data_IF_328618186392
#
_entry.id   IF_328618186392
#
_cell.length_a   1.000
_cell.length_b   1.000
_cell.length_c   1.000
_cell.angle_alpha   90.00
_cell.angle_beta   90.00
_cell.angle_gamma   90.00
#
_symmetry.space_group_name_H-M   'P 1'
#
loop_
_entity.id
_entity.type
_entity.pdbx_description
1 polymer ?
#
# COMPACT_ATOMS: atom_id res chain seq x y z
N UNK A 1 28.05 2.72 14.21
CA UNK A 1 28.06 2.62 12.57
C UNK A 1 27.00 2.64 11.84
N UNK A 2 25.88 2.80 12.30
CA UNK A 2 24.38 3.50 11.67
C UNK A 2 24.42 4.84 11.41
N UNK A 3 25.23 5.65 12.30
CA UNK A 3 25.12 6.73 12.12
C UNK A 3 25.57 7.65 10.26
N UNK A 4 26.92 6.67 9.79
CA UNK A 4 27.49 6.74 8.89
C UNK A 4 26.58 6.55 7.54
N UNK A 5 25.66 5.52 7.69
CA UNK A 5 24.89 5.24 6.38
C UNK A 5 23.68 6.12 6.56
N UNK A 6 23.66 7.18 7.43
CA UNK A 6 22.32 7.69 6.75
C UNK A 6 23.20 9.07 6.05
N UNK A 7 24.20 9.23 7.20
CA UNK A 7 24.54 10.71 6.35
C UNK A 7 25.03 10.63 4.80
N UNK A 8 25.20 9.35 4.41
CA UNK A 8 25.34 8.85 2.92
C UNK A 8 24.69 9.37 2.18
N UNK A 9 23.13 8.67 2.77
CA UNK A 9 22.18 8.54 1.79
C UNK A 9 21.76 10.22 1.11
N UNK A 10 21.92 10.93 2.26
CA UNK A 10 21.69 12.20 2.41
C UNK A 10 22.83 13.07 1.34
N UNK A 11 23.85 12.89 1.34
CA UNK A 11 24.77 12.96 0.37
C UNK A 11 24.58 12.54 -0.92
N UNK A 12 24.11 11.63 -1.35
CA UNK A 12 23.88 11.35 -2.90
C UNK A 12 22.77 12.01 -3.17
N UNK A 13 21.46 12.44 -1.98
CA UNK A 13 20.85 13.34 -3.05
C UNK A 13 20.80 14.57 -2.76
N UNK A 14 22.08 14.99 -2.14
CA UNK A 14 22.11 16.77 -2.67
C UNK A 14 23.53 16.86 -3.63
N UNK A 15 24.48 15.87 -3.72
CA UNK A 15 24.70 15.21 -5.26
C UNK A 15 24.39 15.46 -7.06
N UNK A 16 23.29 15.12 -6.89
CA UNK A 16 22.57 15.28 -7.41
C UNK A 16 21.85 16.35 -8.03
N UNK A 17 21.60 17.43 -7.47
CA UNK A 17 21.15 18.89 -7.50
C UNK A 17 22.40 19.91 -8.52
N UNK A 18 23.50 19.43 -7.84
CA UNK A 18 24.65 20.31 -8.25
C UNK A 18 25.52 20.39 -9.42
N UNK A 19 25.11 19.20 -10.36
CA UNK A 19 25.55 18.91 -11.86
C UNK A 19 24.61 19.82 -13.07
N UNK A 20 23.22 20.08 -12.56
CA UNK A 20 22.53 20.55 -13.46
C UNK A 20 22.49 21.90 -14.30
N UNK A 21 23.98 22.17 -14.36
CA UNK A 21 24.04 23.97 -15.05
C UNK A 21 24.80 23.80 -15.92
N UNK A 22 25.28 23.84 -17.23
CA UNK A 22 25.37 23.87 -18.22
C UNK A 22 25.36 23.38 -19.53
N UNK A 23 24.21 23.39 -20.09
CA UNK A 23 24.53 23.31 -22.27
C UNK A 23 23.15 23.28 -22.12
N UNK A 24 22.88 24.63 -23.09
CA UNK A 24 22.13 24.89 -23.80
C UNK A 24 22.27 23.97 -25.14
N UNK A 25 21.87 22.77 -25.60
CA UNK A 25 22.09 22.05 -26.61
C UNK A 25 21.85 20.85 -26.76
N UNK A 26 20.57 20.42 -27.61
CA UNK A 26 20.01 19.26 -27.25
C UNK A 26 19.80 18.43 -26.30
N UNK A 27 18.76 18.44 -25.53
CA UNK A 27 18.36 17.60 -24.63
C UNK A 27 17.53 16.42 -24.48
N UNK A 28 18.84 15.62 -25.28
CA UNK A 28 18.24 14.11 -24.61
C UNK A 28 16.95 14.31 -23.71
N UNK A 29 16.16 13.61 -23.26
CA UNK A 29 15.80 12.94 -22.36
C UNK A 29 16.31 12.21 -21.23
N UNK A 30 16.73 12.83 -19.86
CA UNK A 30 17.29 11.90 -18.96
C UNK A 30 16.97 10.29 -19.25
N UNK A 31 18.02 9.72 -18.95
CA UNK A 31 17.78 8.20 -19.37
C UNK A 31 17.96 7.63 -18.34
N UNK A 32 16.99 6.43 -18.03
CA UNK A 32 17.35 5.64 -17.02
C UNK A 32 18.85 5.43 -16.32
N UNK A 33 18.74 5.81 -15.24
CA UNK A 33 20.12 5.29 -14.51
C UNK A 33 20.40 4.28 -13.42
N UNK A 34 21.15 3.38 -13.49
CA UNK A 34 21.13 2.11 -13.16
C UNK A 34 23.04 2.13 -12.36
N UNK A 35 23.05 2.31 -11.34
CA UNK A 35 24.09 1.58 -10.07
C UNK A 35 24.29 0.23 -9.11
N UNK A 36 25.08 0.03 -8.77
CA UNK A 36 25.25 -1.20 -7.39
C UNK A 36 25.96 -0.17 -6.02
N UNK A 37 25.09 -0.13 -5.43
CA UNK A 37 25.63 0.52 -4.09
C UNK A 37 25.37 0.35 -3.31
N UNK A 38 26.62 -0.80 -2.32
CA UNK A 38 25.85 -1.81 -1.36
C UNK A 38 25.52 -3.09 -1.58
N UNK A 39 25.86 -3.63 -2.88
CA UNK A 39 25.08 -5.07 -3.50
C UNK A 39 23.79 -4.59 -3.52
N UNK A 40 23.55 -3.11 -3.47
CA UNK A 40 21.56 -2.85 -4.01
C UNK A 40 21.73 -2.50 -5.21
N UNK A 41 20.80 -2.95 -6.12
CA UNK A 41 20.24 -2.23 -7.90
C UNK A 41 19.91 -1.14 -7.51
N UNK A 42 20.01 0.09 -7.65
CA UNK A 42 19.76 1.54 -7.16
C UNK A 42 19.41 2.46 -9.34
N UNK A 43 18.09 2.37 -9.18
CA UNK A 43 17.39 2.54 -10.13
C UNK A 43 16.81 4.16 -10.11
N UNK A 44 17.51 5.24 -10.92
CA UNK A 44 16.51 6.28 -10.74
C UNK A 44 16.32 6.82 -12.51
N UNK A 45 14.78 6.39 -12.40
CA UNK A 45 14.34 6.51 -13.49
C UNK A 45 13.85 8.36 -13.80
N UNK A 46 13.95 8.36 -15.19
CA UNK A 46 13.34 9.79 -15.74
C UNK A 46 12.19 10.44 -15.62
N UNK A 47 12.01 11.22 -15.47
CA UNK A 47 10.58 12.57 -15.07
C UNK A 47 9.11 12.24 -15.88
N UNK A 48 9.61 11.24 -17.01
CA UNK A 48 8.65 10.55 -18.11
C UNK A 48 8.73 9.46 -18.48
N UNK A 49 7.69 8.78 -18.40
CA UNK A 49 7.20 7.27 -18.30
C UNK A 49 7.92 6.97 -20.02
N UNK A 50 7.96 5.34 -20.22
CA UNK A 50 8.78 4.85 -21.41
C UNK A 50 7.52 5.67 -22.27
N UNK A 51 5.72 4.95 -21.83
CA UNK A 51 4.91 5.43 -22.55
C UNK A 51 4.82 6.91 -22.88
N UNK A 52 4.23 7.16 -24.63
CA UNK A 52 4.51 8.34 -25.02
C UNK A 52 2.86 9.52 -24.87
N UNK A 53 1.85 9.05 -23.91
CA UNK A 53 0.91 10.40 -23.32
C UNK A 53 1.01 9.76 -22.20
N UNK A 54 1.83 10.26 -21.48
CA UNK A 54 1.58 10.72 -19.61
C UNK A 54 0.36 10.94 -19.88
N UNK A 55 -0.05 11.05 -18.30
CA UNK A 55 -1.49 12.06 -17.93
C UNK A 55 -2.99 12.08 -18.60
N UNK A 56 -3.02 10.88 -19.48
CA UNK A 56 -4.13 10.43 -19.95
C UNK A 56 -5.31 10.09 -18.92
N UNK A 57 -6.37 10.36 -19.06
CA UNK A 57 -7.54 9.63 -18.25
C UNK A 57 -7.65 7.84 -18.58
N UNK A 58 -7.56 6.94 -18.19
CA UNK A 58 -8.04 5.39 -17.94
C UNK A 58 -9.03 5.83 -18.04
N UNK A 59 -9.92 4.47 -18.94
CA UNK A 59 -11.17 4.63 -19.71
C UNK A 59 -11.16 3.33 -18.55
N UNK A 60 -12.45 3.28 -18.01
CA UNK A 60 -13.32 2.29 -17.03
C UNK A 60 -14.66 2.17 -17.25
N UNK A 61 -15.03 0.68 -17.05
CA UNK A 61 -16.64 0.62 -17.04
C UNK A 61 -17.22 0.11 -16.19
N UNK A 62 -18.23 0.51 -15.38
CA UNK A 62 -18.44 0.07 -13.98
C UNK A 62 -19.05 -1.46 -14.72
N UNK A 63 -18.40 -2.51 -13.74
CA UNK A 63 -18.90 -3.99 -14.05
C UNK A 63 -19.72 -4.73 -13.01
N UNK A 64 -19.96 -3.99 -11.81
CA UNK A 64 -20.36 -4.42 -10.58
C UNK A 64 -20.36 -3.22 -9.70
N UNK A 65 -21.90 -3.49 -9.47
CA UNK A 65 -22.02 -1.96 -7.78
C UNK A 65 -22.70 -3.06 -6.50
N UNK A 66 -21.70 -3.30 -5.90
CA UNK A 66 -22.05 -4.37 -4.76
C UNK A 66 -22.93 -2.60 -3.37
N UNK A 67 -24.49 -2.44 -2.73
CA UNK A 67 -24.76 -1.65 -2.09
C UNK A 67 -25.28 -2.42 -0.91
N UNK A 68 -25.62 -1.59 0.61
CA UNK A 68 -26.25 -2.47 1.13
C UNK A 68 -27.58 -2.76 1.16
N UNK A 69 -27.65 -3.97 1.63
CA UNK A 69 -29.21 -4.88 1.68
C UNK A 69 -29.43 -4.42 3.04
N UNK A 70 -29.86 -3.59 3.71
CA UNK A 70 -31.24 -3.62 4.56
C UNK A 70 -30.88 -3.86 5.84
N UNK A 71 -31.42 -4.88 6.58
CA UNK A 71 -31.01 -5.52 7.60
C UNK A 71 -29.79 -6.98 7.71
N UNK A 72 -29.62 -7.42 6.39
CA UNK A 72 -28.86 -8.02 6.36
C UNK A 72 -27.22 -7.49 6.35
N UNK A 73 -27.05 -6.31 6.01
CA UNK A 73 -25.72 -5.58 6.25
C UNK A 73 -26.18 -4.45 5.67
N UNK A 74 -24.92 -3.17 6.67
CA UNK A 74 -24.60 -2.31 5.60
C UNK A 74 -23.05 -2.09 5.78
N UNK A 75 -22.65 -1.31 4.76
CA UNK A 75 -21.18 -0.74 5.07
C UNK A 75 -20.83 0.34 5.96
N UNK A 76 -19.99 -0.13 7.02
CA UNK A 76 -19.22 1.39 7.72
C UNK A 76 -18.00 1.76 6.85
N UNK A 77 -17.25 0.91 6.91
CA UNK A 77 -16.09 1.56 6.22
C UNK A 77 -15.21 0.28 5.75
N UNK A 78 -15.54 0.19 4.16
CA UNK A 78 -15.10 -0.91 3.52
C UNK A 78 -13.89 -0.94 2.73
N UNK A 79 -12.88 -1.94 2.89
CA UNK A 79 -11.66 -1.73 2.59
C UNK A 79 -10.81 -2.82 2.25
N UNK A 80 -9.75 -2.94 1.83
CA UNK A 80 -8.73 -3.96 1.44
C UNK A 80 -10.10 -4.99 0.82
N UNK A 81 -10.17 -4.72 -0.73
CA UNK A 81 -11.16 -5.72 -1.75
C UNK A 81 -10.33 -6.64 -2.12
N UNK A 82 -10.64 -7.92 -1.99
CA UNK A 82 -10.11 -8.68 -3.23
C UNK A 82 -11.21 -10.03 -3.71
N UNK A 83 -10.84 -10.52 -4.74
CA UNK A 83 -11.49 -11.22 -5.79
C UNK A 83 -10.76 -12.83 -5.28
N UNK A 84 -11.80 -13.80 -5.15
CA UNK A 84 -11.56 -15.17 -4.61
C UNK A 84 -11.45 -15.53 -5.91
N UNK A 85 -10.48 -17.06 -6.32
CA UNK A 85 -10.43 -17.95 -7.48
C UNK A 85 -12.21 -18.02 -8.11
N UNK A 86 -12.86 -17.96 -7.27
CA UNK A 86 -14.22 -18.48 -7.47
C UNK A 86 -15.52 -17.38 -8.20
N UNK A 87 -14.32 -16.08 -8.37
CA UNK A 87 -14.73 -15.00 -8.94
C UNK A 87 -15.65 -14.26 -7.40
N UNK A 88 -16.25 -14.45 -6.39
CA UNK A 88 -16.39 -13.93 -5.29
C UNK A 88 -15.77 -12.68 -4.80
N UNK A 89 -16.75 -11.70 -4.15
CA UNK A 89 -16.01 -10.47 -3.49
C UNK A 89 -15.56 -10.32 -2.16
N UNK A 90 -14.64 -10.59 -1.52
CA UNK A 90 -14.41 -9.95 -0.30
C UNK A 90 -14.18 -8.80 0.20
N UNK A 91 -15.12 -8.46 1.10
CA UNK A 91 -14.46 -6.78 1.73
C UNK A 91 -14.40 -7.19 3.16
N UNK A 92 -13.49 -6.39 3.87
CA UNK A 92 -13.51 -5.94 4.87
C UNK A 92 -13.80 -5.05 5.31
N UNK A 93 -14.55 -4.87 6.57
CA UNK A 93 -15.20 -3.74 7.13
C UNK A 93 -15.01 -3.65 8.40
N UNK A 94 -15.40 -2.34 9.08
CA UNK A 94 -15.22 -1.72 10.23
C UNK A 94 -15.43 -2.92 11.46
N UNK A 95 -14.62 -3.06 11.83
CA UNK A 95 -14.88 -3.67 13.00
C UNK A 95 -14.71 -5.22 12.81
N UNK A 96 -15.11 -6.57 13.02
CA UNK A 96 -14.77 -7.80 13.02
C UNK A 96 -15.99 -8.58 11.52
N UNK A 97 -15.79 -7.76 10.37
CA UNK A 97 -16.50 -8.10 9.65
C UNK A 97 -15.60 -8.37 8.33
N UNK A 98 -15.52 -9.65 7.73
CA UNK A 98 -15.16 -10.13 6.37
C UNK A 98 -16.09 -10.69 5.73
N UNK A 99 -16.88 -9.27 5.01
CA UNK A 99 -17.92 -9.86 3.79
C UNK A 99 -18.07 -10.39 2.79
N UNK A 100 -18.25 -11.25 2.20
CA UNK A 100 -18.56 -12.14 1.36
C UNK A 100 -19.68 -11.62 -0.13
N UNK A 101 -19.18 -11.57 -0.79
CA UNK A 101 -20.51 -11.24 -1.94
C UNK A 101 -20.43 -12.39 -3.07
N UNK A 102 -21.06 -12.48 -3.86
CA UNK A 102 -21.28 -13.25 -5.08
C UNK A 102 -20.77 -12.69 -6.30
N UNK A 103 -20.14 -13.11 -7.47
CA UNK A 103 -19.81 -12.73 -8.54
C UNK A 103 -20.85 -11.67 -9.12
N UNK A 104 -22.19 -11.67 -8.66
CA UNK A 104 -23.36 -10.48 -9.27
C UNK A 104 -23.63 -9.74 -7.81
N UNK A 105 -22.75 -9.50 -7.15
CA UNK A 105 -22.73 -8.62 -5.49
C UNK A 105 -24.03 -9.17 -4.74
N UNK A 106 -24.22 -10.40 -4.34
CA UNK A 106 -24.97 -10.87 -3.79
C UNK A 106 -24.50 -11.54 -2.49
N UNK A 107 -24.80 -10.90 -0.87
CA UNK A 107 -24.14 -10.99 0.04
C UNK A 107 -24.46 -12.49 0.55
N UNK A 108 -23.84 -13.22 0.78
CA UNK A 108 -23.05 -14.28 0.82
C UNK A 108 -22.85 -14.67 2.49
N UNK A 109 -22.27 -13.70 3.34
CA UNK A 109 -22.13 -13.62 4.52
C UNK A 109 -20.87 -12.73 4.92
N UNK A 110 -20.95 -12.85 6.37
CA UNK A 110 -18.91 -12.54 7.08
C UNK A 110 -18.79 -13.94 7.40
N UNK A 111 -17.47 -14.03 7.18
CA UNK A 111 -16.58 -15.05 7.02
C UNK A 111 -16.24 -15.51 8.49
N UNK A 112 -16.00 -14.11 9.50
CA UNK A 112 -15.52 -14.19 10.41
C UNK A 112 -16.44 -14.15 11.54
N UNK A 113 -15.67 -14.74 13.04
CA UNK A 113 -16.92 -14.83 14.02
C UNK A 113 -16.45 -14.23 14.59
N UNK A 114 -17.33 -13.42 15.98
CA UNK A 114 -16.63 -11.98 16.72
C UNK A 114 -16.12 -13.10 18.11
N UNK A 115 -15.01 -12.95 18.43
CA UNK A 115 -15.23 -13.55 20.26
C UNK A 115 -13.38 -13.65 20.04
N UNK A 116 -12.97 -14.66 21.26
CA UNK A 116 -11.47 -14.36 21.70
C UNK A 116 -11.02 -15.95 21.72
N UNK A 117 -12.22 -16.96 21.21
CA UNK A 117 -12.21 -18.41 21.14
C UNK A 117 -11.44 -19.13 20.00
N UNK A 118 -11.00 -20.38 20.23
CA UNK A 118 -10.74 -20.60 18.48
C UNK A 118 -11.39 -20.58 17.50
N UNK A 119 -10.71 -20.21 16.26
CA UNK A 119 -11.42 -19.36 14.82
C UNK A 119 -12.08 -17.99 15.00
N UNK A 120 -12.32 -17.16 16.22
CA UNK A 120 -12.52 -16.20 16.61
C UNK A 120 -11.69 -15.27 16.40
N UNK A 121 -12.50 -13.83 16.16
CA UNK A 121 -11.57 -12.61 15.67
C UNK A 121 -12.46 -11.47 16.82
N UNK A 122 -11.11 -10.80 17.41
CA UNK A 122 -11.62 -9.71 18.03
C UNK A 122 -11.30 -8.12 17.36
N UNK A 123 -10.30 -8.10 16.49
CA UNK A 123 -10.10 -6.95 15.78
C UNK A 123 -9.57 -7.26 13.97
N UNK A 124 -9.75 -7.95 13.18
CA UNK A 124 -9.88 -8.43 11.73
C UNK A 124 -8.88 -6.91 11.13
N UNK A 125 -7.84 -6.93 11.42
CA UNK A 125 -6.32 -6.33 10.60
C UNK A 125 -6.23 -6.36 9.49
N UNK A 126 -6.46 -7.31 8.50
CA UNK A 126 -6.51 -7.33 7.08
C UNK A 126 -6.71 -9.31 6.77
N UNK A 127 -6.85 -9.73 5.81
CA UNK A 127 -6.68 -11.07 5.63
C UNK A 127 -5.95 -11.20 3.90
N UNK A 128 -5.83 -12.38 3.29
CA UNK A 128 -5.09 -12.75 2.41
C UNK A 128 -6.06 -13.95 2.11
N UNK A 129 -6.12 -14.35 0.63
CA UNK A 129 -7.00 -15.47 -0.01
C UNK A 129 -5.70 -16.49 -0.95
N UNK A 130 -5.83 -17.27 -0.53
CA UNK A 130 -4.93 -18.69 -1.09
C UNK A 130 -5.86 -19.58 -1.27
N UNK A 131 -5.99 -19.68 -2.93
CA UNK A 131 -6.91 -20.40 -3.26
C UNK A 131 -8.20 -20.58 -2.68
N UNK A 132 -8.46 -21.79 -2.47
CA UNK A 132 -9.91 -21.90 -1.42
C UNK A 132 -9.80 -21.47 -0.14
N UNK A 133 -8.96 -20.69 0.59
CA UNK A 133 -8.60 -20.45 1.96
C UNK A 133 -8.41 -19.32 1.96
N UNK A 134 -8.59 -18.61 3.57
CA UNK A 134 -8.45 -17.55 3.56
C UNK A 134 -7.60 -17.18 5.50
N UNK A 135 -6.79 -16.10 5.28
CA UNK A 135 -5.93 -16.16 6.54
C UNK A 135 -6.36 -14.64 6.86
N UNK A 136 -7.32 -14.75 7.94
CA UNK A 136 -7.60 -13.66 8.32
C UNK A 136 -7.17 -13.66 9.99
N UNK A 137 -6.35 -11.94 9.94
CA UNK A 137 -5.48 -11.32 10.59
C UNK A 137 -6.50 -10.55 12.29
N UNK A 138 -6.33 -11.30 13.10
CA UNK A 138 -6.93 -10.92 14.37
C UNK A 138 -5.33 -9.92 15.49
N UNK A 139 -5.85 -8.70 15.09
CA UNK A 139 -4.88 -7.69 15.63
C UNK A 139 -4.62 -7.67 17.43
N UNK A 140 -6.08 -7.72 17.81
CA UNK A 140 -5.80 -7.73 18.86
C UNK A 140 -5.43 -9.32 19.92
N UNK A 141 -5.75 -10.25 19.04
CA UNK A 141 -5.32 -11.09 19.25
C UNK A 141 -4.32 -12.03 19.33
N UNK A 142 -3.13 -11.36 18.52
CA UNK A 142 -2.01 -11.69 17.70
C UNK A 142 -2.07 -13.26 17.07
N UNK A 143 -2.90 -13.18 16.14
CA UNK A 143 -2.71 -15.05 15.33
C UNK A 143 -3.72 -14.53 14.03
N UNK A 144 -3.08 -15.47 13.33
CA UNK A 144 -3.77 -15.46 12.25
C UNK A 144 -5.01 -16.79 11.98
N UNK A 145 -6.46 -16.33 11.63
CA UNK A 145 -7.04 -17.58 11.66
C UNK A 145 -7.72 -18.05 10.48
N UNK A 146 -7.34 -19.81 10.19
CA UNK A 146 -6.96 -20.18 8.62
C UNK A 146 -8.50 -20.76 9.29
N UNK A 147 -9.14 -20.57 7.76
CA UNK A 147 -10.48 -21.11 7.11
C UNK A 147 -10.54 -21.24 5.74
N UNK A 148 -11.90 -21.75 5.62
CA UNK A 148 -12.09 -21.94 4.20
C UNK A 148 -12.82 -20.65 3.66
N UNK A 149 -12.79 -20.64 2.01
CA UNK A 149 -13.38 -19.84 1.59
C UNK A 149 -14.94 -19.57 1.77
N UNK A 150 -16.17 -20.89 2.44
CA UNK A 150 -17.36 -21.00 2.73
C UNK A 150 -17.22 -20.53 4.38
N UNK A 151 -15.71 -20.32 5.49
CA UNK A 151 -16.04 -19.49 6.70
C UNK A 151 -15.90 -20.59 7.56
N UNK A 152 -15.59 -22.01 7.04
CA UNK A 152 -15.07 -22.85 8.07
C UNK A 152 -13.87 -23.20 8.78
N UNK A 153 -13.71 -22.83 9.99
CA UNK A 153 -12.38 -22.71 10.38
C UNK A 153 -11.37 -23.62 10.24
N UNK A 154 -10.20 -23.97 10.05
CA UNK A 154 -9.41 -24.90 9.89
C UNK A 154 -8.22 -24.93 10.99
N UNK A 155 -7.56 -23.79 11.54
CA UNK A 155 -6.51 -23.87 12.23
C UNK A 155 -6.54 -22.28 12.43
N UNK A 156 -5.11 -21.85 13.69
CA UNK A 156 -5.00 -20.85 13.93
C UNK A 156 -3.16 -21.18 14.10
N UNK A 157 -2.74 -19.42 13.97
CA UNK A 157 -1.13 -19.75 14.43
C UNK A 157 -1.24 -18.09 15.49
N UNK A 158 -0.29 -17.93 16.39
CA UNK A 158 -0.01 -17.20 16.67
C UNK A 158 1.06 -16.14 16.19
N UNK A 159 0.78 -14.94 16.07
CA UNK A 159 1.77 -14.09 15.02
C UNK A 159 2.76 -12.66 15.71
N UNK A 160 3.91 -12.37 15.65
CA UNK A 160 4.72 -11.47 16.73
C UNK A 160 4.19 -9.54 15.64
N UNK A 161 3.60 -9.10 16.60
CA UNK A 161 3.25 -7.58 15.72
C UNK A 161 1.37 -8.09 14.38
N UNK A 162 1.43 -6.79 13.94
CA UNK A 162 0.16 -7.16 13.33
C UNK A 162 0.86 -7.58 11.77
N UNK A 163 -0.40 -8.71 11.39
CA UNK A 163 -0.15 -9.53 10.10
C UNK A 163 -0.59 -8.47 9.36
N UNK A 164 0.31 -8.78 8.46
CA UNK A 164 0.77 -7.57 7.09
C UNK A 164 0.56 -8.24 5.62
N UNK A 165 0.73 -9.42 5.46
CA UNK A 165 0.37 -10.21 4.10
C UNK A 165 1.28 -11.02 4.97
N UNK A 166 0.57 -12.49 3.72
CA UNK A 166 1.62 -13.74 3.10
C UNK A 166 1.86 -13.31 2.01
N UNK A 167 3.41 -14.98 2.01
CA UNK A 167 3.43 -14.96 0.17
C UNK A 167 3.94 -16.37 0.03
N UNK A 168 4.45 -17.09 -0.47
CA UNK A 168 4.39 -18.65 -0.91
C UNK A 168 5.05 -19.32 0.32
N UNK A 169 6.44 -18.65 0.52
CA UNK A 169 7.40 -18.90 1.59
C UNK A 169 6.90 -18.49 2.99
N UNK A 170 6.59 -16.98 3.34
CA UNK A 170 6.37 -16.58 4.47
C UNK A 170 5.37 -15.93 5.00
N UNK A 171 4.81 -16.08 6.26
CA UNK A 171 4.13 -14.87 7.16
C UNK A 171 4.80 -13.58 7.61
N UNK A 172 4.86 -12.46 6.87
CA UNK A 172 5.04 -11.13 7.09
C UNK A 172 4.41 -10.40 8.52
N UNK A 173 4.50 -10.21 9.41
CA UNK A 173 4.72 -8.89 10.24
C UNK A 173 4.96 -7.87 9.95
N UNK A 174 4.31 -6.33 11.02
CA UNK A 174 5.44 -5.23 11.09
C UNK A 174 4.71 -5.03 12.13
N UNK A 175 5.39 -4.45 13.38
CA UNK A 175 5.85 -3.82 14.33
C UNK A 175 6.64 -2.61 14.12
N UNK A 176 5.71 -1.36 14.80
CA UNK A 176 6.09 0.01 14.92
C UNK A 176 6.21 0.28 16.44
N UNK A 177 7.48 0.72 16.69
CA UNK A 177 7.98 1.55 17.85
C UNK A 177 7.93 3.15 17.68
N UNK A 178 6.87 3.43 18.41
CA UNK A 178 6.45 4.84 18.77
C UNK A 178 7.44 5.36 20.16
N UNK A 179 8.11 6.63 19.29
CA UNK A 179 9.30 7.11 20.95
C UNK A 179 8.23 7.78 21.57
N UNK A 180 8.86 7.48 22.70
CA UNK A 180 7.61 8.02 24.07
C UNK A 180 7.96 9.97 23.87
N UNK A 181 8.36 10.64 23.49
CA UNK A 181 8.75 12.04 23.24
C UNK A 181 7.65 12.51 22.91
N UNK A 182 7.72 13.68 23.49
CA UNK A 182 6.61 14.69 23.15
C UNK A 182 6.60 16.29 22.90
N UNK A 183 6.49 16.80 21.87
CA UNK A 183 6.39 18.11 21.29
C UNK A 183 8.00 18.27 20.03
N UNK A 184 8.06 17.24 19.92
CA UNK A 184 9.20 17.11 18.92
C UNK A 184 8.91 15.93 17.70
N UNK A 185 9.33 16.01 16.97
CA UNK A 185 9.23 15.41 15.64
C UNK A 185 10.72 14.12 16.23
N UNK A 186 10.55 12.79 16.26
CA UNK A 186 11.36 12.11 16.77
C UNK A 186 11.55 10.41 15.52
N UNK A 187 12.27 9.72 15.86
CA UNK A 187 12.49 8.18 14.84
C UNK A 187 11.51 7.53 15.43
N UNK A 188 10.63 7.20 14.47
CA UNK A 188 9.98 5.69 14.80
C UNK A 188 10.36 4.77 14.10
N UNK A 189 10.63 3.41 15.15
CA UNK A 189 11.13 2.19 14.21
C UNK A 189 10.64 1.85 13.77
N UNK A 190 9.78 0.93 12.53
CA UNK A 190 9.48 0.22 11.79
C UNK A 190 9.81 -0.94 11.42
N UNK A 191 9.42 -2.54 12.09
CA UNK A 191 10.30 -3.80 11.89
C UNK A 191 9.16 -4.55 11.03
N UNK A 192 9.61 -4.90 9.82
CA UNK A 192 9.06 -6.33 9.09
C UNK A 192 9.63 -7.60 10.01
N UNK A 193 8.75 -8.31 9.92
CA UNK A 193 9.18 -9.79 11.02
C UNK A 193 9.12 -10.35 10.12
N UNK A 194 9.61 -12.04 9.27
CA UNK A 194 9.05 -12.99 8.50
C UNK A 194 9.10 -14.45 9.38
N UNK A 195 8.12 -15.33 8.89
CA UNK A 195 8.29 -16.63 9.53
C UNK A 195 8.07 -17.60 8.77
N UNK A 196 8.66 -18.64 8.64
CA UNK A 196 8.55 -19.59 7.77
C UNK A 196 6.67 -19.86 8.14
N UNK A 197 6.29 -20.49 6.65
CA UNK A 197 4.89 -20.99 6.39
C UNK A 197 4.93 -22.46 6.76
N UNK A 198 6.25 -23.41 6.78
CA UNK A 198 6.28 -24.37 6.74
C UNK A 198 6.14 -25.28 8.23
N UNK A 199 7.34 -23.79 9.41
CA UNK A 199 7.21 -24.39 10.34
C UNK A 199 7.70 -23.66 11.34
N UNK A 200 7.19 -22.09 11.01
CA UNK A 200 6.98 -21.26 11.88
C UNK A 200 7.86 -20.62 12.50
N UNK A 201 9.34 -20.88 12.08
CA UNK A 201 10.76 -20.48 12.63
C UNK A 201 10.54 -19.39 12.16
N UNK A 202 11.11 -18.21 12.83
CA UNK A 202 11.18 -16.63 12.94
C UNK A 202 12.44 -16.74 11.79
N UNK A 203 13.04 -15.98 10.89
CA UNK A 203 13.65 -16.32 9.37
C UNK A 203 14.51 -14.93 9.80
N UNK A 204 14.25 -13.81 9.82
CA UNK A 204 14.67 -12.52 9.61
C UNK A 204 13.88 -11.10 9.96
N UNK A 205 14.58 -10.40 10.10
CA UNK A 205 13.76 -8.89 10.61
C UNK A 205 14.54 -7.81 9.55
N UNK A 206 13.47 -7.04 8.97
CA UNK A 206 14.24 -5.67 8.00
C UNK A 206 13.80 -4.18 9.03
N UNK A 207 14.57 -3.39 9.38
CA UNK A 207 14.32 -2.08 10.14
C UNK A 207 14.18 -1.41 9.07
N UNK A 208 13.61 -0.28 9.53
CA UNK A 208 13.74 0.60 8.66
C UNK A 208 13.15 2.31 9.53
N UNK A 209 13.26 3.31 9.59
CA UNK A 209 13.36 4.58 10.38
C UNK A 209 12.42 5.67 9.77
N UNK A 210 10.98 5.61 10.32
CA UNK A 210 10.37 6.60 9.68
C UNK A 210 10.05 7.62 10.70
N UNK A 211 9.66 9.01 11.13
CA UNK A 211 9.32 9.76 11.80
C UNK A 211 7.63 9.91 12.29
N UNK A 212 7.57 10.52 13.61
CA UNK A 212 6.51 10.24 14.14
C UNK A 212 6.54 11.60 15.27
N UNK A 213 5.00 11.77 15.54
CA UNK A 213 5.24 12.92 16.43
C UNK A 213 3.87 13.26 17.33
N UNK A 214 3.92 13.08 18.57
CA UNK A 214 2.88 13.04 19.47
C UNK A 214 2.89 14.57 20.51
N UNK A 215 1.78 15.05 20.85
CA UNK A 215 1.75 15.41 21.74
C UNK A 215 0.46 15.26 22.20
N UNK A 216 0.08 16.18 23.81
CA UNK A 216 -1.49 16.21 24.22
C UNK A 216 -2.64 16.22 23.56
N UNK A 217 -2.65 16.62 22.37
CA UNK A 217 -3.55 16.35 21.34
C UNK A 217 -3.80 15.81 20.44
N UNK A 218 -2.63 15.11 19.49
CA UNK A 218 -2.14 14.61 18.25
C UNK A 218 -1.63 13.52 18.07
N UNK A 219 -1.32 13.03 18.00
CA UNK A 219 -0.21 11.61 17.58
C UNK A 219 -0.29 11.48 15.85
N UNK A 220 1.04 11.29 15.17
CA UNK A 220 1.13 10.61 13.80
C UNK A 220 2.34 10.23 13.79
N UNK A 221 2.18 9.14 12.32
CA UNK A 221 3.19 9.34 11.47
C UNK A 221 3.50 9.86 10.60
N UNK A 222 5.10 10.75 10.47
CA UNK A 222 5.05 11.67 9.66
C UNK A 222 5.30 11.26 8.03
N UNK A 223 6.43 9.85 8.47
CA UNK A 223 5.98 9.04 7.42
C UNK A 223 6.06 7.58 7.60
N UNK A 224 4.74 7.51 6.97
CA UNK A 224 3.78 6.18 6.93
C UNK A 224 4.60 5.13 5.96
N UNK A 225 4.91 3.41 6.75
CA UNK A 225 5.03 2.68 5.76
C UNK A 225 4.22 2.46 4.77
N UNK A 226 4.79 2.29 3.48
CA UNK A 226 3.62 1.62 2.36
C UNK A 226 4.13 0.06 1.65
N UNK A 227 3.36 -1.05 2.03
CA UNK A 227 3.40 -1.95 1.12
C UNK A 227 3.09 -2.79 0.38
N UNK A 228 3.36 -3.65 -0.67
CA UNK A 228 2.71 -4.91 -1.14
C UNK A 228 3.75 -5.93 -1.46
N UNK A 229 2.87 -6.90 -1.47
CA UNK A 229 3.85 -8.16 -2.16
C UNK A 229 3.36 -8.77 -3.18
N UNK A 230 4.91 -9.12 -3.76
CA UNK A 230 4.62 -10.26 -4.84
C UNK A 230 5.14 -11.72 -3.87
N UNK A 231 3.44 -12.28 -3.79
CA UNK A 231 3.86 -13.99 -3.00
C UNK A 231 3.50 -14.77 -3.84
N UNK A 232 4.17 -14.73 -5.54
CA UNK A 232 4.95 -15.52 -5.83
C UNK A 232 6.51 -15.51 -6.20
N UNK A 233 6.92 -14.15 -5.99
CA UNK A 233 8.22 -14.10 -5.97
C UNK A 233 8.97 -14.09 -4.21
N UNK A 234 7.98 -14.42 -3.36
CA UNK A 234 8.52 -13.67 -1.78
C UNK A 234 9.81 -12.32 -1.89
N UNK A 235 8.89 -11.18 -2.79
CA UNK A 235 9.14 -10.43 -2.37
C UNK A 235 8.46 -9.37 -1.78
N UNK A 236 8.52 -8.02 -1.09
CA UNK A 236 8.13 -6.95 -1.04
C UNK A 236 8.77 -5.77 -1.22
N UNK A 237 7.63 -4.87 -1.79
CA UNK A 237 7.71 -3.64 -2.45
C UNK A 237 7.78 -2.60 -1.26
N UNK A 238 8.35 -1.89 -0.70
CA UNK A 238 8.19 -1.04 0.76
C UNK A 238 8.47 0.73 0.06
N UNK A 239 7.99 1.29 0.44
CA UNK A 239 8.44 2.92 0.47
C UNK A 239 7.83 3.29 1.94
N UNK A 240 8.63 4.29 2.11
CA UNK A 240 8.14 5.74 3.29
C UNK A 240 7.63 6.51 2.29
N UNK A 241 6.20 6.96 2.94
CA UNK A 241 4.71 7.73 1.73
C UNK A 241 5.39 9.12 1.56
N UNK A 242 6.17 9.71 2.38
CA UNK A 242 6.83 11.20 2.16
C UNK A 242 8.12 10.71 0.97
N UNK A 243 8.95 10.13 0.37
CA UNK A 243 10.06 9.99 -0.35
C UNK A 243 9.14 8.97 -1.62
N UNK A 244 9.51 9.65 -2.15
CA UNK A 244 9.03 8.74 -3.72
C UNK A 244 10.35 8.09 -4.02
N UNK A 245 10.88 7.04 -2.97
CA UNK A 245 11.39 5.89 -3.12
C UNK A 245 11.00 4.45 -2.84
N UNK A 246 11.22 3.38 -3.64
CA UNK A 246 10.19 2.05 -3.17
C UNK A 246 12.01 1.24 -3.50
N UNK A 247 11.60 0.52 -2.44
CA UNK A 247 12.82 -0.75 -2.19
C UNK A 247 12.13 -2.09 -1.84
N UNK A 248 13.19 -2.62 -2.61
CA UNK A 248 12.44 -4.37 -2.92
C UNK A 248 13.57 -5.60 -1.60
N UNK A 249 12.63 -5.43 -0.85
CA UNK A 249 12.98 -6.54 0.00
C UNK A 249 12.78 -8.05 -0.46
N UNK A 250 13.93 -8.88 -0.74
CA UNK A 250 13.65 -10.28 -1.04
C UNK A 250 13.73 -10.71 0.61
N UNK A 251 12.51 -11.58 0.56
CA UNK A 251 12.35 -12.52 1.92
C UNK A 251 13.20 -13.42 2.25
N UNK A 252 13.57 -14.30 1.13
CA UNK A 252 14.43 -15.23 0.68
C UNK A 252 15.83 -14.71 1.43
N UNK A 253 16.57 -13.91 0.43
CA UNK A 253 17.80 -13.03 0.95
C UNK A 253 17.92 -12.47 2.58
N UNK A 254 16.71 -11.81 2.66
CA UNK A 254 16.49 -11.37 3.72
C UNK A 254 17.04 -9.74 3.43
N UNK A 255 17.56 -9.47 2.53
CA UNK A 255 18.24 -7.98 2.82
C UNK A 255 17.18 -7.49 1.41
N UNK A 256 17.41 -5.82 1.25
CA UNK A 256 16.89 -4.91 -0.19
C UNK A 256 18.23 -5.87 -1.10
N UNK A 257 17.61 -5.84 -2.45
CA UNK A 257 17.98 -6.32 -3.43
C UNK A 257 18.05 -5.20 -4.20
N UNK A 258 16.64 -4.17 -4.68
CA UNK A 258 16.72 -3.14 -5.08
C UNK A 258 16.33 -1.76 -4.74
N UNK A 259 16.36 -0.65 -5.02
CA UNK A 259 15.87 0.39 -5.18
C UNK A 259 15.47 1.30 -6.51
N UNK A 260 14.52 1.42 -6.36
CA UNK A 260 14.14 2.90 -7.70
C UNK A 260 13.00 3.92 -7.28
N UNK A 261 13.33 5.04 -8.10
CA UNK A 261 12.39 6.20 -7.75
C UNK A 261 12.19 7.05 -9.02
N UNK A 262 11.38 7.92 -9.29
CA UNK A 262 11.61 9.07 -10.28
C UNK A 262 11.09 10.27 -9.85
N UNK A 263 11.66 11.10 -10.78
CA UNK A 263 11.45 12.58 -10.33
C UNK A 263 10.00 13.11 -9.97
N UNK A 264 9.59 13.20 -8.99
CA UNK A 264 7.95 13.28 -8.56
C UNK A 264 8.09 14.85 -7.88
N UNK A 265 7.17 15.53 -8.75
CA UNK A 265 6.82 16.77 -8.44
C UNK A 265 5.98 16.88 -6.88
N UNK A 266 6.26 17.75 -6.28
CA UNK A 266 6.00 17.79 -5.16
C UNK A 266 4.67 18.20 -4.87
N UNK A 267 3.63 18.03 -3.66
CA UNK A 267 2.28 17.94 -3.87
C UNK A 267 2.09 19.71 -2.94
N UNK A 268 1.82 20.80 -2.91
CA UNK A 268 1.65 21.37 -1.97
C UNK A 268 0.58 21.09 -1.18
N UNK A 269 0.59 21.09 0.50
CA UNK A 269 -0.23 21.03 0.89
C UNK A 269 -1.64 22.07 1.19
N UNK A 270 -2.67 20.69 1.35
CA UNK A 270 -3.73 21.77 0.72
C UNK A 270 -4.19 22.66 2.32
N UNK A 271 -5.21 23.86 1.66
CA UNK A 271 -5.70 24.58 2.74
C UNK A 271 -6.12 23.90 4.06
N UNK A 272 -7.29 22.69 4.17
CA UNK A 272 -7.62 22.32 4.75
C UNK A 272 -7.00 21.03 5.82
N UNK A 273 -5.82 20.91 4.87
CA UNK A 273 -4.67 20.17 6.00
C UNK A 273 -3.91 20.89 6.79
N UNK A 274 -3.15 22.05 6.20
CA UNK A 274 -2.58 23.02 7.12
C UNK A 274 -3.32 23.65 8.28
N UNK A 275 -4.62 23.98 8.06
CA UNK A 275 -5.57 24.25 9.57
C UNK A 275 -5.35 22.73 10.20
N UNK A 276 -5.74 21.78 9.95
CA UNK A 276 -5.96 20.79 10.98
C UNK A 276 -3.99 20.48 11.43
N UNK A 277 -3.38 20.68 11.08
CA UNK A 277 -2.02 20.80 11.57
C UNK A 277 -1.98 21.94 12.75
N UNK A 278 -2.18 23.20 12.06
CA UNK A 278 -2.16 24.37 13.18
C UNK A 278 -2.70 24.20 14.37
N UNK A 279 -3.97 23.43 14.33
CA UNK A 279 -5.20 23.40 15.43
C UNK A 279 -4.53 22.24 16.17
N UNK A 280 -4.22 21.15 15.58
CA UNK A 280 -3.32 20.31 16.43
C UNK A 280 -1.88 20.76 17.14
N UNK A 281 -1.44 21.95 16.91
CA UNK A 281 -0.08 22.31 17.72
C UNK A 281 0.87 21.56 17.14
N UNK A 282 0.95 20.63 16.21
CA UNK A 282 2.31 19.95 15.37
C UNK A 282 3.00 20.72 14.75
N UNK A 283 3.94 19.69 14.08
CA UNK A 283 5.26 20.57 12.76
C UNK A 283 4.18 20.14 11.71
N UNK A 284 4.01 20.89 11.14
CA UNK A 284 3.14 21.33 9.47
C UNK A 284 4.35 20.80 8.72
N UNK A 285 4.01 20.20 7.42
CA UNK A 285 4.35 19.61 6.30
C UNK A 285 4.36 20.75 5.37
N UNK A 286 5.36 21.19 4.33
CA UNK A 286 5.15 21.99 3.16
C UNK A 286 4.70 21.03 1.80
N UNK A 287 4.59 20.05 2.08
CA UNK A 287 4.29 18.96 0.61
C UNK A 287 3.11 17.87 1.45
N UNK A 288 2.20 17.71 0.39
CA UNK A 288 1.47 16.32 0.87
C UNK A 288 2.55 14.97 0.64
N UNK A 289 2.16 13.86 0.98
CA UNK A 289 2.79 12.26 1.03
C UNK A 289 2.76 12.19 -0.37
N UNK A 290 4.59 11.48 -0.88
CA UNK A 290 4.36 11.35 -2.24
C UNK A 290 3.48 10.42 -3.01
N UNK A 291 3.79 9.34 -2.19
CA UNK A 291 2.85 7.94 -2.30
C UNK A 291 1.89 7.46 -1.27
N UNK A 292 0.99 7.56 -1.84
CA UNK A 292 -0.43 7.14 -0.54
C UNK A 292 -0.81 5.53 -0.62
N UNK A 293 -0.27 5.03 -1.91
CA UNK A 293 -0.20 3.38 -1.93
C UNK A 293 0.36 2.86 -2.85
N UNK A 294 0.55 1.24 -2.63
CA UNK A 294 1.13 0.21 -3.71
C UNK A 294 0.31 -0.74 -3.88
N UNK A 295 0.02 -0.93 -5.40
CA UNK A 295 -0.77 -2.44 -5.91
C UNK A 295 0.04 -2.95 -7.12
N UNK A 296 -0.16 -4.52 -6.45
CA UNK A 296 0.20 -5.05 -7.88
C UNK A 296 -1.49 -5.33 -8.42
N UNK A 297 -1.05 -4.88 -9.91
CA UNK A 297 -1.71 -5.24 -11.25
C UNK A 297 -1.36 -5.64 -12.46
N UNK A 298 -1.82 -6.80 -13.08
CA UNK A 298 -1.81 -6.89 -14.21
C UNK A 298 0.09 -7.28 -14.57
N UNK A 299 0.89 -8.28 -13.46
CA UNK A 299 2.17 -7.87 -13.44
C UNK A 299 3.36 -6.70 -13.47
N UNK A 300 2.89 -5.65 -13.07
CA UNK A 300 3.22 -4.53 -12.54
C UNK A 300 3.17 -3.79 -11.53
N UNK A 301 3.79 -2.58 -10.96
CA UNK A 301 3.64 -2.31 -9.85
C UNK A 301 2.88 -0.99 -9.81
N UNK A 302 1.72 -0.75 -9.19
CA UNK A 302 1.13 0.75 -9.68
C UNK A 302 1.36 1.71 -8.19
N UNK A 303 1.84 2.30 -8.23
CA UNK A 303 2.17 3.96 -7.30
C UNK A 303 1.14 4.73 -7.46
N UNK A 304 0.11 4.96 -5.98
CA UNK A 304 -1.09 6.22 -6.55
C UNK A 304 -0.17 6.89 -5.31
N UNK A 305 -0.50 7.89 -6.50
CA UNK A 305 0.76 9.33 -5.26
C UNK A 305 -0.33 10.43 -5.11
N UNK A 306 -0.05 11.45 -4.58
CA UNK A 306 -0.87 12.32 -3.94
C UNK A 306 -1.13 13.75 -5.24
N UNK A 307 -1.16 13.39 -6.23
CA UNK A 307 -1.39 14.35 -7.34
C UNK A 307 -3.17 14.29 -7.67
N UNK A 308 -3.79 14.67 -7.18
CA UNK A 308 -5.23 14.99 -7.73
C UNK A 308 -5.38 15.71 -8.98
N UNK A 309 -5.94 15.48 -10.39
CA UNK A 309 -6.68 16.41 -11.02
C UNK A 309 -8.15 17.01 -10.86
N UNK A 310 -8.87 18.06 -10.85
CA UNK A 310 -10.17 18.22 -10.43
C UNK A 310 -11.03 17.70 -11.60
N UNK A 311 -10.52 17.55 -12.79
CA UNK A 311 -11.08 16.45 -13.98
C UNK A 311 -10.63 15.60 -14.17
N UNK A 312 -9.48 15.14 -14.31
CA UNK A 312 -9.08 13.68 -14.44
C UNK A 312 -9.27 12.69 -13.40
N UNK A 313 -9.01 13.00 -12.09
CA UNK A 313 -8.96 12.32 -10.95
C UNK A 313 -7.58 11.66 -10.52
N UNK A 314 -7.24 10.64 -9.73
CA UNK A 314 -6.22 10.08 -9.31
C UNK A 314 -5.01 9.71 -10.09
N UNK A 315 -3.86 10.81 -9.74
CA UNK A 315 -2.41 9.91 -10.61
C UNK A 315 -1.91 8.81 -9.87
N UNK A 316 -2.03 7.92 -11.25
CA UNK A 316 -1.17 6.55 -10.95
C UNK A 316 0.42 6.74 -11.60
N UNK A 317 1.10 6.31 -10.98
CA UNK A 317 2.54 5.94 -11.65
C UNK A 317 2.48 4.45 -11.73
N UNK A 318 3.10 3.65 -13.14
CA UNK A 318 3.33 2.03 -13.20
C UNK A 318 4.59 2.18 -13.49
N UNK A 319 5.04 0.73 -12.81
CA UNK A 319 6.58 0.66 -12.70
C UNK A 319 6.39 -1.08 -12.99
N UNK A 320 7.69 -1.56 -14.07
CA UNK A 320 7.86 -3.39 -13.84
C UNK A 320 8.30 -3.51 -12.66
N UNK A 321 8.06 -4.98 -12.50
CA UNK A 321 8.46 -5.27 -10.89
C UNK A 321 10.24 -5.28 -10.96
N UNK A 322 10.70 -4.76 -11.81
CA UNK A 322 12.32 -4.79 -12.09
C UNK A 322 12.25 -2.71 -12.35
N UNK A 323 11.55 -2.06 -11.69
CA UNK A 323 11.46 -0.96 -11.49
C UNK A 323 11.47 0.08 -12.38
N UNK A 324 11.88 -0.23 -13.75
CA UNK A 324 11.41 0.83 -14.60
C UNK A 324 10.32 1.74 -15.02
N UNK A 325 9.96 2.74 -15.13
CA UNK A 325 8.93 3.48 -14.84
C UNK A 325 8.33 3.58 -16.33
N UNK A 326 7.11 2.54 -16.49
CA UNK A 326 6.22 2.24 -17.64
C UNK A 326 5.64 3.57 -18.10
N UNK A 327 4.71 3.85 -17.33
CA UNK A 327 3.66 4.25 -18.09
C UNK A 327 3.16 5.53 -16.15
N UNK A 328 2.40 6.39 -16.32
CA UNK A 328 1.55 7.48 -15.68
C UNK A 328 0.36 8.45 -16.35
N UNK A 329 -0.85 8.14 -15.86
CA UNK A 329 -1.98 8.11 -15.97
C UNK A 329 -2.89 8.55 -15.03
N UNK A 330 -3.86 8.77 -15.23
CA UNK A 330 -5.14 9.82 -14.46
C UNK A 330 -6.50 8.40 -14.08
N UNK A 331 -6.46 8.22 -13.19
CA UNK A 331 -8.10 7.24 -12.72
C UNK A 331 -9.38 8.15 -12.15
N UNK A 332 -10.21 8.25 -12.97
CA UNK A 332 -11.58 9.17 -12.75
C UNK A 332 -11.93 9.16 -11.65
N UNK A 333 -11.25 8.93 -10.21
CA UNK A 333 -11.70 8.66 -9.05
C UNK A 333 -10.94 9.69 -8.61
N UNK A 334 -11.18 10.42 -7.41
CA UNK A 334 -10.53 11.04 -6.50
C UNK A 334 -9.59 10.58 -5.29
N UNK A 335 -10.82 10.39 -3.84
CA UNK A 335 -10.87 9.86 -3.06
C UNK A 335 -10.54 8.25 -2.82
N UNK A 336 -11.73 7.85 -3.45
CA UNK A 336 -12.57 6.38 -3.23
C UNK A 336 -11.80 5.21 -3.48
N UNK A 337 -11.00 5.24 -3.96
CA UNK A 337 -10.15 3.91 -4.24
C UNK A 337 -9.88 2.68 -3.32
N UNK A 338 -10.67 2.04 -3.11
CA UNK A 338 -10.46 0.86 -2.33
C UNK A 338 -9.23 -0.01 -2.33
N UNK A 339 -9.01 -0.37 -3.57
CA UNK A 339 -8.56 -1.15 -4.19
C UNK A 339 -8.06 -1.76 -5.81
N UNK A 340 -6.92 -2.27 -6.29
CA UNK A 340 -6.92 -2.65 -7.40
C UNK A 340 -6.68 -4.27 -7.43
N UNK A 341 -7.21 -5.36 -8.17
CA UNK A 341 -7.01 -6.17 -8.64
C UNK A 341 -7.13 -6.89 -9.78
N UNK A 342 -6.15 -7.55 -10.75
CA UNK A 342 -6.18 -7.34 -11.77
C UNK A 342 -6.59 -6.00 -12.58
N UNK A 343 -7.81 -6.25 -14.00
CA UNK A 343 -8.05 -5.42 -14.43
C UNK A 343 -9.05 -4.80 -13.61
N UNK A 344 -9.62 -4.58 -11.95
CA UNK A 344 -10.66 -4.62 -11.95
C UNK A 344 -9.73 -3.17 -11.07
N UNK A 345 -10.71 -2.02 -10.81
CA UNK A 345 -10.87 -0.85 -9.66
C UNK A 345 -11.64 -0.90 -9.00
N UNK A 346 -11.78 -1.02 -7.47
CA UNK A 346 -12.45 -1.08 -6.62
C UNK A 346 -13.22 0.37 -5.90
N UNK A 347 -14.05 0.89 -5.76
CA UNK A 347 -14.30 2.26 -5.78
C UNK A 347 -15.51 2.43 -4.37
N UNK A 348 -14.94 3.10 -3.32
CA UNK A 348 -16.12 3.44 -2.77
C UNK A 348 -17.23 4.84 -2.95
N UNK A 349 -18.46 4.78 -3.25
CA UNK A 349 -18.87 5.99 -3.80
C UNK A 349 -20.19 5.43 -2.54
N UNK A 350 -20.27 7.50 -1.96
CA UNK A 350 -21.30 7.43 -1.04
C UNK A 350 -22.35 8.35 -1.49
N UNK A 351 -23.69 7.89 -1.35
CA UNK A 351 -24.78 8.80 -1.66
C UNK A 351 -24.95 9.55 -1.22
N UNK A 352 -25.85 10.87 -1.30
CA UNK A 352 -26.19 11.75 -0.47
C UNK A 352 -27.12 11.81 0.46
N UNK A 353 -27.65 10.29 0.76
CA UNK A 353 -28.40 10.29 1.73
C UNK A 353 -27.13 9.29 2.83
N UNK A 354 -25.82 9.41 2.47
CA UNK A 354 -24.77 8.41 3.50
C UNK A 354 -25.03 7.01 2.98
N UNK A 355 -25.69 6.46 2.15
CA UNK A 355 -25.75 5.06 1.55
C UNK A 355 -24.54 4.43 1.18
N UNK A 356 -23.62 3.85 1.35
CA UNK A 356 -21.78 3.45 0.60
C UNK A 356 -22.39 2.31 -0.12
N UNK A 357 -22.16 2.30 -1.38
CA UNK A 357 -21.76 1.46 -2.23
C UNK A 357 -19.91 1.12 -2.86
N UNK A 358 -19.77 -0.23 -2.71
CA UNK A 358 -18.23 -0.71 -3.35
C UNK A 358 -18.71 -0.96 -4.74
N UNK A 359 -18.06 -0.55 -5.60
CA UNK A 359 -18.16 -0.01 -7.25
C UNK A 359 -16.98 -1.11 -7.56
N UNK A 360 -17.06 -1.52 -8.30
CA UNK A 360 -16.00 -2.46 -9.56
C UNK A 360 -16.01 -1.86 -11.05
N UNK A 361 -15.29 -1.28 -11.38
CA UNK A 361 -14.92 -0.78 -12.19
C UNK A 361 -13.79 -1.81 -13.05
N UNK A 362 -13.85 -2.17 -14.21
CA UNK A 362 -13.21 -2.69 -15.59
C UNK A 362 -12.13 -1.40 -15.99
N UNK A 363 -11.08 -1.81 -15.89
CA UNK A 363 -9.98 -0.83 -16.86
C UNK A 363 -10.01 -1.63 -18.49
N UNK A 364 -10.06 -0.94 -19.41
CA UNK A 364 -10.15 -0.87 -20.70
C UNK A 364 -9.26 -0.53 -21.22
N UNK A 365 -8.44 -0.17 -21.25
CA UNK A 365 -7.05 0.41 -21.75
C UNK A 365 -5.78 -0.36 -21.41
N UNK A 366 -5.79 -0.61 -20.04
CA UNK A 366 -4.02 -0.96 -19.65
C UNK A 366 -3.75 -2.50 -19.43
N UNK A 367 -3.16 -3.43 -20.63
CA UNK A 367 -2.73 -4.61 -19.91
C UNK A 367 -1.57 -4.18 -20.65
N UNK A 368 -0.88 -5.24 -19.57
CA UNK A 368 0.68 -5.32 -20.11
C UNK A 368 0.31 -6.85 -20.60
N UNK A 369 0.55 -6.89 -21.90
CA UNK A 369 0.46 -7.75 -22.85
C UNK A 369 2.04 -9.00 -22.42
#
# INVERSE_FOLDING_TARGET
>A
MLRRLQHDLALIACLSAALAVLCAGCRQPPKKQVSIVDGVEVIVNPASPLHRDPGRVLKVEERLRIRDVGDAFYFKSPLLPEIAPDGSVLLRDFGQQLLRFSTEGTFLGNLVKPGQGPGEIQMLFGYFIEGNEVYAADGAGNKVVHMTLDGRYLDERRVDGNFVTMTRGWLVSLRSFEPQVQGVLADAKHEFSWTSRSDGSLRKTYTFLGKYYRNARIRFHWDTPRWVADAERDLLFITLSRDYGIQVLDLNAGRIIRSFNRAYPKVALGERAKTAYEQGGGPRPDYELDVLELFLADGSLWVRTSTVDPKKGQLFDVFSLEGDFLDSFFVPFKDNILGLRGDTIFVRETADDGTIAVVLYRNLEYRTD
#
